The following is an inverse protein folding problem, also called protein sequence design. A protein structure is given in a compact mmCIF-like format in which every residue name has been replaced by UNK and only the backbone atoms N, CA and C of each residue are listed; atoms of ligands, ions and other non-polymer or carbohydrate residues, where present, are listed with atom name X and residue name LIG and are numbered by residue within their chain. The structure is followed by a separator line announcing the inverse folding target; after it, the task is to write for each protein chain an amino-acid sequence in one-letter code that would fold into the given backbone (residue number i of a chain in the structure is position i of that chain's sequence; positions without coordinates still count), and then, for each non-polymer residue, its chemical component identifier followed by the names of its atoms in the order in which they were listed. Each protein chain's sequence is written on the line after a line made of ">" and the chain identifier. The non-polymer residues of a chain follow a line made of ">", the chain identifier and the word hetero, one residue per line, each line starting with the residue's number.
data_IF_835981279620
#
_entry.id   IF_835981279620
#
_cell.length_a   1.000
_cell.length_b   1.000
_cell.length_c   1.000
_cell.angle_alpha   90.00
_cell.angle_beta   90.00
_cell.angle_gamma   90.00
#
_symmetry.space_group_name_H-M   'P 1'
#
loop_
_entity.id
_entity.type
_entity.pdbx_description
1 polymer ?
#
# COMPACT_ATOMS: atom_id res chain seq x y z
N UNK A 1 23.01 7.10 1.77
CA UNK A 1 23.32 6.60 0.45
C UNK A 1 22.49 7.44 -0.46
N UNK A 2 23.70 8.31 -1.44
CA UNK A 2 23.13 8.98 -2.12
C UNK A 2 21.33 8.73 -2.62
N UNK A 3 20.29 9.79 -3.14
CA UNK A 3 19.07 9.53 -3.59
C UNK A 3 18.66 9.18 -4.83
N UNK A 4 19.33 7.81 -5.43
CA UNK A 4 18.91 7.82 -6.89
C UNK A 4 17.68 7.37 -6.86
N UNK A 5 16.64 8.08 -7.34
CA UNK A 5 14.68 7.50 -7.99
C UNK A 5 15.46 6.99 -9.10
N UNK A 6 15.21 5.14 -9.24
CA UNK A 6 14.50 4.15 -10.53
C UNK A 6 13.93 4.80 -11.50
N UNK A 7 12.63 5.52 -11.05
CA UNK A 7 11.36 6.35 -11.78
C UNK A 7 11.11 7.71 -11.89
N UNK A 8 10.11 8.46 -13.18
CA UNK A 8 10.50 9.81 -13.07
C UNK A 8 9.16 9.83 -12.07
N UNK A 9 8.53 8.94 -11.36
CA UNK A 9 7.45 9.25 -10.26
C UNK A 9 8.30 8.94 -9.21
N UNK A 10 9.43 8.36 -8.99
CA UNK A 10 10.09 8.79 -7.45
C UNK A 10 11.03 9.99 -7.67
N UNK A 11 11.40 10.48 -8.80
CA UNK A 11 12.24 11.14 -8.67
C UNK A 11 11.17 13.14 -8.24
N UNK A 12 10.44 12.78 -9.01
CA UNK A 12 9.16 14.02 -8.85
C UNK A 12 8.58 14.12 -7.25
N UNK A 13 8.23 12.88 -6.57
CA UNK A 13 8.52 12.72 -5.26
C UNK A 13 9.76 13.10 -4.28
N UNK A 14 10.33 12.99 -4.75
CA UNK A 14 11.92 13.37 -3.88
C UNK A 14 12.24 15.32 -4.15
N UNK A 15 12.06 15.56 -5.30
CA UNK A 15 12.08 16.85 -6.25
C UNK A 15 10.55 17.58 -5.12
N UNK A 16 9.75 17.15 -4.50
CA UNK A 16 8.68 17.99 -4.16
C UNK A 16 8.68 17.97 -2.34
N UNK A 17 9.35 16.91 -2.17
CA UNK A 17 10.15 17.03 -0.66
C UNK A 17 11.08 17.97 -0.21
N UNK A 18 12.11 18.06 -1.13
CA UNK A 18 13.19 19.40 -1.30
C UNK A 18 12.61 20.42 -1.27
N UNK A 19 11.72 20.60 -2.26
CA UNK A 19 11.01 22.12 -2.33
C UNK A 19 10.40 22.54 -1.08
N UNK A 20 9.56 21.53 -0.72
CA UNK A 20 9.01 22.01 0.75
C UNK A 20 10.12 22.42 1.42
N UNK A 21 10.86 21.54 2.10
CA UNK A 21 12.55 21.43 2.91
C UNK A 21 12.27 22.86 2.39
N UNK A 22 13.32 23.19 1.09
CA UNK A 22 13.60 24.75 1.16
C UNK A 22 12.56 25.51 1.73
N UNK A 23 11.07 25.88 1.37
CA UNK A 23 9.79 26.43 1.60
C UNK A 23 10.30 26.90 3.10
N UNK A 24 10.05 25.97 3.94
CA UNK A 24 9.88 25.68 5.40
C UNK A 24 11.26 26.88 5.62
N UNK A 25 12.93 26.29 5.03
CA UNK A 25 13.30 27.20 5.80
C UNK A 25 13.72 28.78 5.33
N UNK A 26 13.14 28.74 4.14
CA UNK A 26 13.29 30.40 3.66
C UNK A 26 11.96 31.19 4.16
N UNK A 27 10.96 31.08 4.69
CA UNK A 27 9.37 31.17 4.57
C UNK A 27 9.46 31.48 6.20
N UNK A 28 9.70 30.43 6.86
CA UNK A 28 8.87 30.15 7.95
C UNK A 28 7.89 29.34 7.67
N UNK A 29 7.56 28.40 7.01
CA UNK A 29 6.32 27.72 6.99
C UNK A 29 6.62 26.58 7.87
N UNK A 30 5.47 25.81 8.55
CA UNK A 30 5.40 24.53 9.43
C UNK A 30 5.00 23.28 8.17
N UNK A 31 5.44 22.66 7.66
CA UNK A 31 4.96 21.28 7.00
C UNK A 31 5.13 20.00 7.49
N UNK A 32 4.03 19.12 6.90
CA UNK A 32 4.10 17.83 7.38
C UNK A 32 4.30 17.05 5.95
N UNK A 33 5.23 16.11 6.21
CA UNK A 33 5.54 15.20 4.83
C UNK A 33 5.34 13.97 5.22
N UNK A 34 4.52 13.10 4.46
CA UNK A 34 4.39 11.85 4.53
C UNK A 34 4.31 10.84 3.38
N UNK A 35 5.37 9.58 3.93
CA UNK A 35 5.51 8.95 3.35
C UNK A 35 5.15 7.38 3.26
N UNK A 36 3.98 7.27 2.27
CA UNK A 36 3.05 6.12 2.23
C UNK A 36 3.79 4.45 1.48
N UNK A 37 3.37 3.71 2.51
CA UNK A 37 3.03 2.25 2.22
C UNK A 37 1.90 1.92 1.09
N UNK A 38 1.33 1.25 0.31
CA UNK A 38 0.95 0.69 -0.29
C UNK A 38 -0.86 0.78 0.66
N UNK A 39 -1.19 1.77 0.47
CA UNK A 39 -2.43 2.41 1.10
C UNK A 39 -3.18 1.85 -0.04
N UNK A 40 -4.18 1.04 0.97
CA UNK A 40 -5.59 -0.28 0.31
C UNK A 40 -6.72 0.52 1.37
N UNK A 41 -7.94 0.03 0.95
CA UNK A 41 -9.39 0.24 1.34
C UNK A 41 -10.81 0.23 0.72
N UNK A 42 -11.44 0.43 1.27
CA UNK A 42 -12.88 0.86 0.49
C UNK A 42 -12.48 1.99 -0.53
N UNK A 43 -13.53 1.72 -1.71
CA UNK A 43 -13.60 2.59 -2.94
C UNK A 43 -12.51 2.96 -3.79
N UNK A 44 -11.50 1.77 -3.38
CA UNK A 44 -10.25 1.24 -4.32
C UNK A 44 -10.85 0.97 -5.64
N UNK A 45 -10.36 1.71 -6.74
CA UNK A 45 -10.66 1.72 -8.11
C UNK A 45 -9.83 0.97 -9.58
N UNK A 46 -8.41 0.63 -8.04
CA UNK A 46 -7.15 -0.05 -9.01
C UNK A 46 -6.34 -0.46 -7.76
N UNK A 47 -5.46 -1.41 -8.46
CA UNK A 47 -4.25 -2.21 -7.45
C UNK A 47 -4.77 -3.35 -7.36
N UNK A 48 -4.03 -4.35 -6.85
CA UNK A 48 -3.50 -5.78 -6.83
C UNK A 48 -4.84 -6.69 -6.49
N UNK A 49 -5.38 -6.29 -5.63
CA UNK A 49 -6.44 -6.58 -5.20
C UNK A 49 -7.85 -6.24 -5.61
N UNK A 50 -7.98 -5.44 -6.27
CA UNK A 50 -9.29 -4.67 -6.84
C UNK A 50 -8.82 -5.56 -8.37
N UNK A 51 -8.00 -5.74 -9.14
CA UNK A 51 -7.64 -5.92 -10.01
C UNK A 51 -7.88 -7.99 -10.15
N UNK A 52 -7.57 -8.38 -8.64
CA UNK A 52 -7.84 -10.08 -8.89
C UNK A 52 -9.10 -10.05 -8.20
N UNK A 53 -10.16 -9.45 -7.71
CA UNK A 53 -11.44 -9.85 -7.30
C UNK A 53 -12.47 -9.65 -9.08
N UNK A 54 -11.82 -8.31 -10.06
CA UNK A 54 -12.06 -8.04 -11.59
C UNK A 54 -11.89 -9.63 -12.04
N UNK A 55 -10.83 -10.19 -12.19
CA UNK A 55 -10.39 -10.91 -12.56
C UNK A 55 -11.05 -12.35 -12.12
N UNK A 56 -11.31 -12.35 -11.22
CA UNK A 56 -12.31 -13.78 -10.48
C UNK A 56 -13.57 -13.29 -10.77
N UNK A 57 -14.24 -12.42 -10.72
CA UNK A 57 -15.33 -11.94 -11.32
C UNK A 57 -15.67 -12.50 -12.93
N UNK A 58 -14.60 -12.36 -13.46
CA UNK A 58 -15.03 -12.87 -14.61
C UNK A 58 -14.42 -13.74 -15.43
N UNK A 59 -13.69 -15.12 -14.42
CA UNK A 59 -13.11 -16.04 -14.60
C UNK A 59 -12.57 -16.83 -13.31
N UNK A 60 -13.85 -17.44 -12.63
CA UNK A 60 -13.95 -17.94 -11.04
C UNK A 60 -13.04 -19.37 -10.88
N UNK A 61 -12.23 -19.42 -12.10
CA UNK A 61 -11.35 -20.99 -11.97
C UNK A 61 -10.03 -20.92 -12.56
N UNK A 62 -9.97 -19.56 -13.05
CA UNK A 62 -8.76 -18.87 -12.75
C UNK A 62 -8.43 -17.56 -12.67
N UNK A 63 -7.22 -17.20 -11.69
CA UNK A 63 -6.54 -15.91 -11.51
C UNK A 63 -5.04 -15.92 -11.97
N UNK A 64 -4.72 -15.71 -12.89
CA UNK A 64 -3.36 -14.38 -13.47
C UNK A 64 -2.92 -13.90 -12.62
N UNK A 65 -1.75 -14.12 -11.93
CA UNK A 65 -0.95 -13.26 -10.99
C UNK A 65 0.51 -12.15 -12.16
N UNK A 66 0.60 -11.33 -12.32
CA UNK A 66 1.49 -10.70 -12.70
C UNK A 66 3.11 -10.85 -11.78
N UNK A 67 3.83 -11.33 -12.95
CA UNK A 67 5.30 -11.96 -11.50
C UNK A 67 5.43 -13.11 -11.79
N UNK A 68 6.28 -13.34 -10.57
CA UNK A 68 6.07 -14.66 -9.81
C UNK A 68 5.50 -15.07 -8.15
N UNK A 69 5.33 -13.79 -8.11
CA UNK A 69 4.31 -13.69 -7.03
C UNK A 69 5.06 -13.47 -5.49
N UNK A 70 6.33 -13.08 -5.86
CA UNK A 70 7.07 -13.45 -4.55
C UNK A 70 7.91 -11.34 -4.27
N UNK A 71 6.79 -10.39 -4.81
CA UNK A 71 7.13 -8.95 -4.59
C UNK A 71 6.67 -8.64 -3.20
N UNK A 72 6.86 -7.99 -2.92
CA UNK A 72 6.97 -7.82 -1.24
C UNK A 72 6.35 -6.53 -0.71
N UNK A 73 5.42 -6.29 -0.01
CA UNK A 73 5.47 -4.87 0.30
C UNK A 73 4.68 -4.54 1.08
N UNK A 74 4.66 -3.48 2.32
CA UNK A 74 3.66 -2.89 3.43
C UNK A 74 2.54 -2.73 2.83
N UNK A 75 1.48 -2.98 3.05
CA UNK A 75 -0.31 -2.62 3.00
C UNK A 75 -0.28 -1.91 4.35
N UNK A 76 -0.84 -0.92 4.33
CA UNK A 76 -1.68 -0.13 5.35
C UNK A 76 -3.46 0.21 4.84
N UNK A 77 -4.29 -0.34 5.93
CA UNK A 77 -5.49 0.25 5.77
C UNK A 77 -5.96 2.13 5.23
N UNK A 78 -6.67 2.46 4.74
CA UNK A 78 -7.01 3.64 4.47
C UNK A 78 -7.76 4.19 5.53
N UNK A 79 -8.20 3.76 6.13
CA UNK A 79 -8.37 4.62 7.52
C UNK A 79 -7.23 4.66 8.69
N UNK A 80 -6.60 3.80 8.55
CA UNK A 80 -5.45 3.73 9.83
C UNK A 80 -3.98 4.76 8.62
N UNK A 81 -4.49 5.07 7.87
CA UNK A 81 -3.65 6.56 7.04
C UNK A 81 -4.20 7.06 6.94
N UNK A 82 -5.52 7.77 7.27
CA UNK A 82 -6.13 8.86 7.81
C UNK A 82 -5.51 9.18 9.16
N UNK A 83 -5.67 8.62 10.03
CA UNK A 83 -5.70 8.45 11.47
C UNK A 83 -4.48 8.32 12.13
N UNK A 84 -3.71 8.13 11.20
CA UNK A 84 -2.18 7.94 11.11
C UNK A 84 -1.65 9.54 11.24
N UNK A 85 -1.96 10.01 9.82
CA UNK A 85 -1.67 11.69 9.58
C UNK A 85 -1.94 12.78 10.54
N UNK A 86 -3.27 12.13 10.57
CA UNK A 86 -4.15 13.37 11.73
C UNK A 86 -3.51 13.26 12.63
N UNK A 87 -3.35 12.07 13.67
CA UNK A 87 -2.61 12.03 14.73
C UNK A 87 -0.78 12.60 14.80
N UNK A 88 -0.25 12.35 13.73
CA UNK A 88 1.21 13.33 13.75
C UNK A 88 1.12 14.41 13.68
N UNK A 89 -0.20 15.06 12.57
CA UNK A 89 -0.10 16.45 12.72
C UNK A 89 -0.73 17.40 13.69
N UNK A 90 -1.36 16.68 14.21
CA UNK A 90 -2.11 17.45 16.06
C UNK A 90 -0.55 16.74 17.17
N UNK A 91 -0.13 15.66 17.22
CA UNK A 91 0.86 15.79 18.30
C UNK A 91 2.32 16.14 17.95
N UNK A 92 2.96 16.73 16.68
CA UNK A 92 4.16 17.54 16.25
C UNK A 92 3.92 18.83 15.88
N UNK A 93 4.89 19.93 16.29
CA UNK A 93 4.89 20.78 16.19
C UNK A 93 6.18 21.27 15.75
N UNK A 94 7.39 20.62 15.01
CA UNK A 94 8.36 20.84 14.39
C UNK A 94 8.34 21.97 12.61
N UNK A 95 9.08 22.29 12.47
CA UNK A 95 9.16 23.30 11.10
C UNK A 95 8.50 22.45 10.19
N UNK A 96 9.57 21.16 10.37
CA UNK A 96 9.54 20.43 9.10
C UNK A 96 9.85 18.94 9.67
N UNK A 97 8.05 17.98 9.68
CA UNK A 97 8.13 17.31 10.16
C UNK A 97 7.83 15.85 8.63
N UNK A 98 8.68 15.06 8.81
CA UNK A 98 8.88 14.11 8.12
C UNK A 98 8.54 12.50 8.76
N UNK A 99 7.50 11.59 7.88
CA UNK A 99 6.99 11.04 8.79
C UNK A 99 6.85 9.74 7.66
N UNK A 100 7.21 8.47 7.74
CA UNK A 100 6.90 6.76 7.19
C UNK A 100 5.46 6.69 7.44
N UNK A 101 4.42 6.42 6.91
CA UNK A 101 3.23 5.73 7.38
C UNK A 101 3.16 4.23 6.60
N UNK A 102 2.53 3.60 7.50
CA UNK A 102 2.70 1.94 6.83
C UNK A 102 2.53 1.01 8.16
N UNK A 103 2.50 -0.19 7.79
CA UNK A 103 2.24 -1.56 8.69
C UNK A 103 3.68 -2.05 9.04
N UNK A 104 3.29 -2.87 10.17
CA UNK A 104 4.51 -3.71 10.93
C UNK A 104 5.03 -4.53 10.10
N UNK A 105 4.83 -5.01 9.09
CA UNK A 105 5.37 -6.45 8.08
C UNK A 105 4.98 -6.08 6.93
N UNK A 106 5.10 -6.96 6.23
CA UNK A 106 4.91 -7.13 4.36
C UNK A 106 4.08 -8.01 4.28
N UNK A 107 3.41 -8.37 2.92
CA UNK A 107 3.01 -9.43 2.73
C UNK A 107 3.22 -9.45 0.94
N UNK A 108 3.15 -10.41 0.40
CA UNK A 108 3.59 -10.82 -0.76
C UNK A 108 2.62 -11.07 -1.96
N UNK A 109 2.83 -10.57 -3.08
CA UNK A 109 1.26 -10.59 -3.94
C UNK A 109 0.91 -12.15 -4.02
N UNK A 110 1.44 -13.43 -3.99
CA UNK A 110 1.64 -14.36 -3.66
C UNK A 110 0.18 -14.51 -2.76
N UNK A 111 0.44 -14.05 -1.04
CA UNK A 111 -0.18 -14.21 0.04
C UNK A 111 -1.83 -13.37 -0.10
N UNK A 112 -1.83 -12.40 -1.01
CA UNK A 112 -2.64 -11.56 -1.78
C UNK A 112 -3.65 -12.06 -2.57
N UNK A 113 -3.26 -13.18 -3.37
CA UNK A 113 -3.77 -13.79 -4.23
C UNK A 113 -4.60 -15.11 -3.57
N UNK A 114 -3.81 -15.33 -2.65
CA UNK A 114 -4.68 -16.98 -1.77
C UNK A 114 -5.94 -15.71 -1.12
N UNK A 115 -5.19 -14.63 -0.31
CA UNK A 115 -6.42 -14.12 0.86
C UNK A 115 -7.81 -13.78 -0.31
N UNK A 116 -7.71 -13.60 -1.58
CA UNK A 116 -8.68 -12.73 -2.61
C UNK A 116 -9.63 -14.30 -3.38
N UNK A 117 -8.68 -15.78 -3.40
CA UNK A 117 -9.69 -16.57 -3.87
C UNK A 117 -10.31 -17.29 -2.33
N UNK A 118 -9.44 -16.53 -0.91
CA UNK A 118 -10.60 -17.32 0.12
C UNK A 118 -11.77 -16.06 0.06
N UNK A 119 -11.49 -15.17 0.45
CA UNK A 119 -12.90 -14.28 0.55
C UNK A 119 -14.00 -14.31 -0.95
N UNK A 120 -13.30 -14.00 -2.25
CA UNK A 120 -14.53 -14.48 -2.86
C UNK A 120 -15.14 -15.60 -2.90
N UNK A 121 -14.58 -16.90 -2.24
CA UNK A 121 -15.53 -18.05 -2.13
C UNK A 121 -14.65 -18.88 -3.48
N UNK A 122 -13.71 -18.90 -4.51
CA UNK A 122 -13.31 -18.95 -5.90
C UNK A 122 -12.40 -20.17 -5.56
N UNK A 123 -12.62 -21.00 -4.42
CA UNK A 123 -11.48 -22.15 -3.74
C UNK A 123 -10.83 -23.17 -4.38
N UNK A 124 -11.56 -23.94 -5.64
CA UNK A 124 -11.48 -24.04 -7.32
C UNK A 124 -10.39 -23.31 -8.11
N UNK A 125 -9.72 -22.15 -8.12
CA UNK A 125 -9.29 -21.57 -8.83
C UNK A 125 -7.90 -21.56 -8.61
N UNK A 126 -7.24 -21.88 -9.70
CA UNK A 126 -5.86 -21.51 -10.29
C UNK A 126 -5.12 -20.90 -10.11
N UNK A 127 -4.04 -20.11 -9.46
CA UNK A 127 -3.57 -19.90 -9.54
C UNK A 127 -2.44 -19.53 -10.48
N UNK A 128 -2.07 -18.67 -11.10
CA UNK A 128 -1.34 -19.06 -12.56
C UNK A 128 -0.28 -17.77 -12.41
N UNK A 129 1.12 -17.95 -12.70
CA UNK A 129 2.17 -16.77 -12.57
C UNK A 129 2.62 -16.92 -14.03
N UNK A 130 2.66 -15.19 -14.34
CA UNK A 130 3.35 -15.01 -15.66
C UNK A 130 4.81 -15.08 -15.75
N UNK A 131 5.33 -15.24 -14.43
CA UNK A 131 6.96 -15.12 -14.43
C UNK A 131 7.64 -13.73 -14.08
N UNK A 132 8.67 -13.68 -13.99
CA UNK A 132 9.90 -12.59 -13.85
C UNK A 132 9.42 -12.21 -12.75
N UNK A 133 11.02 -11.40 -12.17
CA UNK A 133 10.63 -10.84 -10.49
C UNK A 133 9.69 -9.25 -10.57
N UNK A 134 9.15 -9.14 -11.46
CA UNK A 134 8.00 -7.88 -11.24
C UNK A 134 6.97 -8.03 -12.39
N UNK A 135 6.05 -7.26 -11.37
CA UNK A 135 4.74 -6.96 -12.18
C UNK A 135 4.43 -6.34 -12.85
N UNK A 136 5.26 -5.31 -13.56
CA UNK A 136 5.78 -4.38 -14.37
C UNK A 136 6.88 -3.84 -14.46
N UNK A 137 7.43 -3.25 -15.18
CA UNK A 137 8.52 -2.22 -15.63
C UNK A 137 9.00 -1.10 -14.45
N UNK A 138 8.21 -0.69 -13.89
CA UNK A 138 8.36 0.28 -13.07
C UNK A 138 8.26 0.06 -10.94
N UNK A 139 7.92 -1.82 -11.27
CA UNK A 139 7.70 -2.43 -9.74
C UNK A 139 8.79 -2.78 -9.04
N UNK A 140 8.49 -2.21 -7.77
CA UNK A 140 9.67 -2.65 -6.54
C UNK A 140 9.37 -4.15 -5.99
N UNK A 141 10.43 -4.67 -6.35
CA UNK A 141 10.23 -6.36 -5.53
C UNK A 141 9.83 -6.76 -4.24
N UNK A 142 10.52 -5.15 -3.35
CA UNK A 142 10.34 -5.19 -2.11
C UNK A 142 10.21 -3.78 -1.64
N UNK A 143 9.40 -3.49 -0.44
CA UNK A 143 9.51 -2.27 -0.07
C UNK A 143 8.87 -2.30 1.19
N UNK A 144 9.13 -2.09 2.14
CA UNK A 144 8.97 -1.43 3.76
C UNK A 144 9.98 -0.34 3.79
N UNK A 145 8.74 0.55 4.91
CA UNK A 145 8.97 1.69 5.42
C UNK A 145 9.37 1.33 7.18
N UNK A 146 10.19 2.06 7.10
CA UNK A 146 10.84 2.09 8.96
C UNK A 146 9.93 3.22 9.23
N UNK A 147 8.60 2.41 10.36
CA UNK A 147 7.64 3.12 10.80
C UNK A 147 8.22 3.79 12.23
N UNK A 148 9.27 3.55 12.90
CA UNK A 148 9.80 3.96 14.21
C UNK A 148 9.16 5.03 14.83
N UNK A 149 9.35 6.10 14.04
CA UNK A 149 8.88 7.59 14.28
C UNK A 149 7.32 7.71 14.48
N UNK A 150 6.56 7.33 13.45
CA UNK A 150 5.17 7.02 13.85
C UNK A 150 4.66 6.24 14.92
N UNK A 151 5.38 5.18 15.51
CA UNK A 151 5.32 4.75 16.76
C UNK A 151 5.73 5.52 17.72
N UNK A 152 7.12 6.31 17.61
CA UNK A 152 7.51 6.81 18.89
C UNK A 152 6.53 8.43 19.17
N UNK A 153 5.44 8.92 18.04
CA UNK A 153 4.46 9.50 18.17
C UNK A 153 3.00 9.40 18.72
N UNK A 154 2.99 7.96 19.57
CA UNK A 154 2.19 7.41 19.99
C UNK A 154 0.61 7.24 19.37
N UNK A 155 1.00 6.84 17.77
CA UNK A 155 0.29 6.14 16.74
C UNK A 155 0.88 4.62 16.58
N UNK A 156 -0.25 3.99 16.66
CA UNK A 156 -0.12 2.55 15.76
C UNK A 156 -1.37 2.34 15.28
N UNK A 157 -0.87 1.17 14.36
CA UNK A 157 -2.15 0.68 13.56
C UNK A 157 -2.96 -0.70 13.84
N UNK A 158 -3.79 -0.53 13.11
CA UNK A 158 -5.10 -1.42 13.94
C UNK A 158 -4.66 -2.93 12.94
N UNK A 159 -4.20 -2.72 11.68
CA UNK A 159 -4.56 -4.00 11.08
C UNK A 159 -2.74 -3.87 10.88
N UNK A 160 -2.32 -5.11 10.72
CA UNK A 160 -1.05 -5.40 10.23
C UNK A 160 -1.89 -5.88 8.52
N UNK A 161 0.08 -6.14 7.86
CA UNK A 161 -0.59 -6.06 5.99
C UNK A 161 -1.50 -7.12 5.72
N UNK A 162 -1.71 -8.02 6.20
CA UNK A 162 -2.82 -9.22 6.09
C UNK A 162 -4.38 -9.40 6.07
N UNK A 163 -4.40 -8.59 7.41
CA UNK A 163 -5.18 -8.06 7.98
C UNK A 163 -6.08 -6.84 7.53
N UNK A 164 -5.40 -6.05 6.76
CA UNK A 164 -5.85 -5.17 5.53
C UNK A 164 -6.13 -5.23 4.60
N UNK A 165 -5.29 -6.26 3.92
CA UNK A 165 -5.34 -6.98 2.83
C UNK A 165 -6.83 -7.48 2.83
N UNK A 166 -7.06 -8.67 3.85
CA UNK A 166 -8.52 -8.85 3.95
C UNK A 166 -9.66 -8.36 4.09
N UNK A 167 -9.69 -7.16 5.20
CA UNK A 167 -10.44 -5.93 5.21
C UNK A 167 -10.74 -5.37 4.00
N UNK A 168 -10.01 -5.21 3.27
CA UNK A 168 -9.91 -4.06 2.02
C UNK A 168 -11.20 -5.09 0.75
N UNK A 169 -10.60 -6.12 0.47
CA UNK A 169 -10.86 -7.70 -0.13
C UNK A 169 -12.21 -8.27 0.15
N UNK A 170 -12.60 -7.81 1.51
CA UNK A 170 -14.20 -8.00 1.40
C UNK A 170 -14.81 -6.92 1.24
N UNK A 171 -14.79 -5.44 1.58
CA UNK A 171 -14.74 -4.27 1.30
C UNK A 171 -15.11 -4.37 -0.03
N UNK A 172 -14.55 -4.29 -0.76
CA UNK A 172 -14.40 -4.17 -2.16
C UNK A 172 -15.27 -5.43 -2.93
N UNK A 173 -15.48 -6.66 -2.58
CA UNK A 173 -15.94 -8.06 -2.63
C UNK A 173 -17.52 -7.05 -2.95
N UNK A 174 -17.80 -6.68 -1.61
CA UNK A 174 -19.41 -6.26 -1.40
C UNK A 174 -19.31 -5.02 -2.19
N UNK A 175 -18.57 -3.80 -2.91
CA UNK A 175 -19.28 -2.78 -3.55
C UNK A 175 -19.31 -3.26 -4.79
N UNK A 176 -18.34 -4.01 -5.08
CA UNK A 176 -18.24 -4.57 -6.76
C UNK A 176 -19.41 -5.39 -7.24
N UNK A 177 -20.37 -5.85 -5.88
CA UNK A 177 -21.16 -6.86 -6.36
C UNK A 177 -21.17 -8.27 -6.52
N UNK A 178 -19.81 -8.80 -6.22
CA UNK A 178 -19.16 -10.29 -6.67
C UNK A 178 -20.15 -11.19 -5.45
N UNK A 179 -20.83 -11.91 -6.19
CA UNK A 179 -21.37 -13.24 -5.37
C UNK A 179 -20.42 -13.91 -4.73
N UNK A 180 -20.96 -14.16 -3.31
CA UNK A 180 -19.70 -15.04 -2.57
C UNK A 180 -20.26 -16.23 -3.25
N UNK A 181 -19.53 -17.21 -3.12
CA UNK A 181 -19.80 -18.48 -3.65
C UNK A 181 -19.23 -19.93 -2.93
#
# INVERSE_FOLDING_TARGET
>A
GPCLPISLYGASKQAGEGLISSWVGTFGLQAWIFRFANIIGTRGTHGVIFDFIHKLKSDPTRLEVLGNGRQEKSYMEVEDCVDGFLHVMKHTDEPLNLFNLGSHDTASVRRIAEIVVEETGCHGASIEYTGGDRGWAGDIPRAMLGIDKMLSSGYDVRYNSEDAIRHTARALIEEIGMPRR
#
